data_IF_069955435915
#
_entry.id   IF_069955435915
#
_cell.length_a   1.000
_cell.length_b   1.000
_cell.length_c   1.000
_cell.angle_alpha   90.00
_cell.angle_beta   90.00
_cell.angle_gamma   90.00
#
_symmetry.space_group_name_H-M   'P 1'
#
loop_
_entity.id
_entity.type
_entity.pdbx_description
1 polymer ?
#
# COMPACT_ATOMS: atom_id res chain seq x y z
N UNK A 1 -19.16 21.34 -13.39
CA UNK A 1 -18.05 20.98 -13.95
C UNK A 1 -17.62 19.28 -13.07
N UNK A 2 -18.28 18.23 -13.85
CA UNK A 2 -18.48 16.76 -13.02
C UNK A 2 -16.60 16.43 -13.73
N UNK A 3 -15.44 16.12 -12.98
CA UNK A 3 -14.57 15.41 -13.57
C UNK A 3 -14.57 14.49 -14.17
N UNK A 4 -14.22 14.78 -15.84
CA UNK A 4 -14.18 13.19 -16.59
C UNK A 4 -13.41 12.26 -16.08
N UNK A 5 -14.40 11.05 -15.95
CA UNK A 5 -14.10 9.56 -15.53
C UNK A 5 -13.58 8.74 -16.57
N UNK A 6 -12.74 9.34 -17.68
CA UNK A 6 -11.92 8.30 -18.45
C UNK A 6 -10.86 7.38 -17.04
N UNK A 7 -11.04 6.00 -17.54
CA UNK A 7 -9.81 5.94 -17.05
C UNK A 7 -8.55 6.33 -17.46
N UNK A 8 -7.83 6.48 -16.17
CA UNK A 8 -6.52 6.98 -16.17
C UNK A 8 -5.44 5.91 -16.71
N UNK A 9 -4.63 6.33 -17.57
CA UNK A 9 -3.64 5.27 -17.79
C UNK A 9 -2.70 5.21 -16.89
N UNK A 10 -2.64 4.40 -16.55
CA UNK A 10 -0.79 3.93 -15.46
C UNK A 10 0.08 4.27 -15.84
N UNK A 11 0.64 5.38 -15.18
CA UNK A 11 1.47 5.87 -15.54
C UNK A 11 2.36 7.36 -14.37
N UNK A 12 3.23 7.88 -14.69
CA UNK A 12 3.96 8.15 -13.28
C UNK A 12 3.08 9.03 -12.14
N UNK A 13 2.31 9.77 -12.89
CA UNK A 13 1.26 10.71 -12.21
C UNK A 13 -0.19 10.55 -12.03
N UNK A 14 -0.19 8.91 -12.44
CA UNK A 14 -1.72 8.82 -11.60
C UNK A 14 -1.11 8.28 -10.44
N UNK A 15 0.31 7.56 -10.45
CA UNK A 15 0.87 6.50 -9.18
C UNK A 15 1.21 7.33 -8.49
N UNK A 16 1.22 9.01 -8.89
CA UNK A 16 1.72 9.76 -7.87
C UNK A 16 0.50 10.44 -6.82
N UNK A 17 -0.27 10.52 -7.87
CA UNK A 17 -2.05 11.15 -7.29
C UNK A 17 -2.48 9.93 -6.29
N UNK A 18 -1.88 8.42 -6.55
CA UNK A 18 -2.56 7.25 -6.14
C UNK A 18 -1.62 7.37 -4.47
N UNK A 19 -0.96 7.43 -4.88
CA UNK A 19 -0.07 7.30 -3.59
C UNK A 19 0.07 8.34 -2.38
N UNK A 20 -0.32 9.72 -3.16
CA UNK A 20 -0.76 10.69 -2.19
C UNK A 20 -1.50 10.63 -1.24
N UNK A 21 -2.58 10.32 -2.37
CA UNK A 21 -4.82 9.99 -2.05
C UNK A 21 -4.30 8.93 -1.05
N UNK A 22 -3.78 7.86 -0.89
CA UNK A 22 -3.39 6.63 -0.58
C UNK A 22 -2.94 7.13 1.36
N UNK A 23 -2.00 8.01 1.07
CA UNK A 23 -1.05 7.51 2.63
C UNK A 23 -1.55 9.31 3.02
N UNK A 24 -2.49 10.27 2.71
CA UNK A 24 -3.33 11.34 3.20
C UNK A 24 -4.31 10.33 4.33
N UNK A 25 -4.87 9.27 3.84
CA UNK A 25 -5.83 8.64 4.39
C UNK A 25 -5.14 7.31 5.16
N UNK A 26 -4.31 7.27 5.51
CA UNK A 26 -3.05 6.16 5.98
C UNK A 26 -2.94 6.93 7.74
N UNK A 27 -2.43 8.73 7.00
CA UNK A 27 -2.41 9.04 7.94
C UNK A 27 -3.21 9.59 9.06
N UNK A 28 -4.52 9.61 8.65
CA UNK A 28 -5.38 9.64 9.40
C UNK A 28 -6.32 8.65 9.58
N UNK A 29 -5.99 7.58 9.61
CA UNK A 29 -6.47 6.10 10.01
C UNK A 29 -6.05 5.95 11.76
N UNK A 30 -7.27 5.88 12.58
CA UNK A 30 -6.69 5.78 13.81
C UNK A 30 -5.96 4.39 14.26
N UNK A 31 -5.97 3.32 13.63
CA UNK A 31 -5.34 2.28 13.57
C UNK A 31 -3.70 2.54 12.82
N UNK A 32 -3.76 3.41 11.62
CA UNK A 32 -2.71 3.02 11.00
C UNK A 32 -2.01 4.31 11.11
N UNK A 33 -2.03 5.54 11.59
CA UNK A 33 -1.80 6.90 11.46
C UNK A 33 -0.88 6.78 12.89
N UNK A 34 -1.01 6.36 14.13
CA UNK A 34 0.26 6.45 15.42
C UNK A 34 1.40 5.87 15.15
N UNK A 35 0.67 4.58 14.24
CA UNK A 35 2.74 3.38 13.67
C UNK A 35 3.44 4.63 12.62
N UNK A 36 2.56 4.88 11.69
CA UNK A 36 3.12 5.93 10.79
C UNK A 36 3.75 6.83 11.13
N UNK A 37 3.19 8.28 11.94
CA UNK A 37 3.56 8.92 13.05
C UNK A 37 4.81 8.91 13.75
N UNK A 38 5.04 7.81 14.60
CA UNK A 38 6.06 7.38 15.19
C UNK A 38 7.12 6.91 14.14
N UNK A 39 7.00 6.39 13.33
CA UNK A 39 7.87 5.85 12.39
C UNK A 39 8.56 6.86 11.28
N UNK A 40 8.18 7.95 10.72
CA UNK A 40 8.47 9.27 10.37
C UNK A 40 8.47 10.57 10.45
N UNK A 41 7.55 10.36 11.63
CA UNK A 41 7.78 12.30 12.19
C UNK A 41 7.47 12.91 11.45
N UNK A 42 7.90 13.93 11.33
CA UNK A 42 8.38 15.07 10.17
C UNK A 42 8.57 14.95 9.15
N UNK A 43 9.29 13.67 8.80
CA UNK A 43 9.92 13.14 7.18
C UNK A 43 8.65 12.83 6.24
N UNK A 44 7.83 13.60 6.13
CA UNK A 44 6.30 12.99 5.32
C UNK A 44 6.89 12.58 4.01
N UNK A 45 7.68 14.24 3.29
CA UNK A 45 7.90 14.05 1.57
C UNK A 45 8.87 13.21 1.43
N UNK A 46 9.60 13.41 2.25
CA UNK A 46 11.01 12.31 1.67
C UNK A 46 10.12 10.45 1.72
N UNK A 47 9.01 10.20 2.80
CA UNK A 47 8.63 8.85 2.49
C UNK A 47 7.89 9.21 1.49
N UNK A 48 6.72 10.08 1.05
CA UNK A 48 5.76 10.06 0.14
C UNK A 48 6.72 9.82 -1.44
N UNK A 49 7.46 11.02 -1.75
CA UNK A 49 8.49 10.64 -2.88
C UNK A 49 9.27 8.94 -3.01
N UNK A 50 9.79 8.62 -1.86
CA UNK A 50 10.25 7.02 -2.17
C UNK A 50 8.90 5.87 -2.09
N UNK A 51 8.01 6.54 -1.59
CA UNK A 51 6.46 5.64 -1.84
C UNK A 51 6.12 5.62 -3.46
N UNK A 52 6.45 6.43 -4.03
CA UNK A 52 6.19 7.07 -5.56
C UNK A 52 7.09 6.16 -6.45
N UNK A 53 8.55 6.27 -6.24
CA UNK A 53 9.59 5.20 -6.56
C UNK A 53 8.77 3.77 -6.46
N UNK A 54 8.83 3.28 -5.12
CA UNK A 54 8.79 2.25 -5.00
C UNK A 54 7.24 1.66 -6.13
N UNK A 55 6.23 2.00 -5.91
CA UNK A 55 5.05 2.02 -6.56
C UNK A 55 5.23 2.15 -8.04
N UNK A 56 6.04 2.88 -8.52
CA UNK A 56 6.49 3.62 -9.50
C UNK A 56 7.37 1.87 -10.23
N UNK A 57 7.70 1.18 -9.87
CA UNK A 57 8.64 -0.09 -9.92
C UNK A 57 8.13 -0.98 -9.73
N UNK A 58 7.40 -1.06 -8.89
CA UNK A 58 6.54 -2.23 -8.55
C UNK A 58 5.35 -2.93 -9.59
N UNK A 59 4.92 -1.24 -10.05
CA UNK A 59 3.55 -1.48 -11.19
C UNK A 59 3.85 -1.50 -12.47
N UNK A 60 5.13 -0.42 -12.78
CA UNK A 60 5.71 0.01 -14.30
C UNK A 60 7.19 -0.85 -14.77
N UNK A 61 7.40 -1.62 -13.77
CA UNK A 61 8.64 -2.37 -13.86
C UNK A 61 10.02 -1.30 -14.08
N UNK A 62 9.70 0.07 -13.34
CA UNK A 62 10.55 1.30 -13.97
C UNK A 62 11.52 0.98 -12.05
N UNK A 63 13.17 1.49 -12.51
CA UNK A 63 14.31 1.19 -11.54
C UNK A 63 14.40 2.04 -10.98
N UNK A 64 13.61 2.61 -10.71
CA UNK A 64 13.31 3.94 -9.11
C UNK A 64 13.58 3.82 -7.73
N UNK A 65 13.53 2.72 -7.35
CA UNK A 65 13.25 2.23 -6.19
C UNK A 65 14.29 1.84 -5.75
N UNK A 66 15.65 1.62 -4.94
CA UNK A 66 16.64 0.68 -4.63
C UNK A 66 16.50 0.81 -3.08
N UNK A 67 16.29 -0.30 -2.34
CA UNK A 67 16.12 -0.53 -1.17
C UNK A 67 15.84 -1.57 -0.91
N UNK A 68 15.54 -2.06 0.82
CA UNK A 68 14.69 -3.17 1.28
C UNK A 68 14.07 -2.74 1.92
N UNK A 69 12.41 -2.66 1.92
CA UNK A 69 11.47 -2.63 2.48
C UNK A 69 11.13 -3.40 3.75
N UNK A 70 11.51 -4.61 3.66
CA UNK A 70 11.47 -5.48 4.69
C UNK A 70 12.21 -5.05 5.98
N UNK A 71 13.24 -5.15 5.66
CA UNK A 71 14.61 -4.32 6.83
C UNK A 71 14.16 -3.31 7.57
N UNK A 72 13.32 -2.54 7.30
CA UNK A 72 12.54 -1.16 7.32
C UNK A 72 11.43 -1.37 8.68
N UNK A 73 10.52 -2.75 8.12
CA UNK A 73 9.40 -2.86 9.05
C UNK A 73 9.70 -3.92 9.80
N UNK A 74 10.82 -4.42 9.58
CA UNK A 74 11.07 -5.63 11.09
C UNK A 74 12.04 -4.87 12.34
N UNK A 75 12.05 -3.55 12.19
CA UNK A 75 12.47 -2.27 13.38
C UNK A 75 11.07 -2.05 13.86
N UNK A 76 10.26 -2.25 13.29
CA UNK A 76 8.71 -1.37 13.43
C UNK A 76 8.09 -2.31 14.73
N UNK A 77 7.90 -1.73 16.28
CA UNK A 77 7.35 -2.51 17.11
C UNK A 77 5.62 -2.12 16.95
N UNK A 78 5.06 -3.41 17.25
CA UNK A 78 3.83 -2.73 17.72
C UNK A 78 2.77 -2.96 16.57
N UNK A 79 3.65 -3.87 15.49
CA UNK A 79 2.58 -4.10 14.42
C UNK A 79 2.02 -4.95 14.67
N UNK A 80 0.53 -5.42 14.39
CA UNK A 80 -0.54 -6.36 14.00
C UNK A 80 -1.48 -7.00 12.71
N UNK A 81 -1.62 -7.92 12.74
CA UNK A 81 -2.30 -8.32 11.87
C UNK A 81 -3.34 -7.47 11.37
N UNK A 82 -4.33 -6.73 12.40
CA UNK A 82 -4.78 -5.61 11.95
C UNK A 82 -4.55 -4.56 10.78
N UNK A 83 -3.07 -4.11 10.99
CA UNK A 83 -2.34 -2.94 10.76
C UNK A 83 -2.86 -3.33 9.06
N UNK A 84 -1.83 -4.50 8.43
CA UNK A 84 -1.92 -5.03 7.51
C UNK A 84 -3.07 -4.76 6.44
N UNK A 85 -4.40 -5.54 7.21
CA UNK A 85 -5.93 -5.43 7.21
C UNK A 85 -6.39 -4.39 6.50
N UNK A 86 -5.87 -3.23 7.40
CA UNK A 86 -6.71 -1.93 7.29
C UNK A 86 -5.68 -1.13 6.33
N UNK A 87 -4.22 -1.09 6.19
CA UNK A 87 -3.83 -1.00 5.04
C UNK A 87 -3.96 -1.47 3.83
N UNK A 88 -4.63 -2.78 3.40
CA UNK A 88 -4.63 -3.33 2.59
C UNK A 88 -6.15 -2.59 1.94
N UNK A 89 -7.10 -2.68 2.73
CA UNK A 89 -8.45 -2.19 2.55
C UNK A 89 -8.92 -0.85 1.63
N UNK A 90 -7.61 0.17 2.59
CA UNK A 90 -7.46 1.46 2.25
C UNK A 90 -6.76 1.77 0.74
N UNK A 91 -5.77 0.88 0.15
CA UNK A 91 -5.28 0.50 -1.13
C UNK A 91 -6.24 0.29 -1.68
N UNK A 92 -7.25 -0.54 -1.54
CA UNK A 92 -8.53 -1.25 -2.34
C UNK A 92 -9.11 0.08 -2.57
N UNK A 93 -9.91 0.63 -1.68
CA UNK A 93 -10.37 2.11 -1.76
C UNK A 93 -10.22 3.13 -2.56
N UNK A 94 -8.48 2.90 -2.51
CA UNK A 94 -8.00 4.21 -3.55
C UNK A 94 -7.54 3.86 -5.27
N UNK A 95 -7.59 1.97 -5.43
CA UNK A 95 -7.23 2.04 -6.55
C UNK A 95 -8.43 1.33 -7.45
N UNK A 96 -9.82 1.04 -6.75
CA UNK A 96 -10.96 1.27 -7.17
C UNK A 96 -11.34 2.59 -7.71
N UNK A 97 -11.29 3.61 -6.81
CA UNK A 97 -11.43 5.19 -7.27
C UNK A 97 -11.03 5.63 -8.24
N UNK A 98 -10.04 5.43 -8.88
CA UNK A 98 -8.88 5.87 -9.82
C UNK A 98 -8.43 5.18 -11.39
N UNK A 99 -8.91 3.78 -11.08
CA UNK A 99 -8.42 2.71 -12.24
C UNK A 99 -9.51 1.99 -12.54
N UNK A 100 -9.73 1.31 -14.06
CA UNK A 100 -10.66 0.48 -14.14
C UNK A 100 -10.21 -0.80 -13.16
N UNK A 101 -11.28 -1.90 -13.42
CA UNK A 101 -11.22 -3.05 -12.58
C UNK A 101 -10.01 -3.64 -12.90
N UNK A 102 -9.71 -3.98 -13.86
CA UNK A 102 -8.37 -4.56 -14.49
C UNK A 102 -7.14 -4.35 -13.66
N UNK A 103 -6.72 -2.93 -13.71
CA UNK A 103 -5.51 -2.01 -13.10
C UNK A 103 -5.42 -2.30 -11.79
N UNK A 104 -6.84 -1.95 -11.02
CA UNK A 104 -6.83 -1.90 -9.70
C UNK A 104 -6.60 -3.06 -9.09
N UNK A 105 -7.33 -4.03 -9.75
CA UNK A 105 -7.24 -5.68 -9.12
C UNK A 105 -5.65 -5.68 -9.42
N UNK A 106 -4.60 -5.75 -10.77
CA UNK A 106 -3.63 -5.99 -10.40
C UNK A 106 -2.67 -5.24 -9.27
N UNK A 107 -2.75 -3.96 -8.91
CA UNK A 107 -2.28 -2.82 -7.98
C UNK A 107 -2.37 -3.50 -6.90
N UNK A 108 -3.62 -4.28 -6.42
CA UNK A 108 -4.37 -4.90 -5.15
C UNK A 108 -2.95 -6.14 -4.68
N UNK A 109 -3.59 -6.70 -6.07
CA UNK A 109 -2.46 -8.14 -5.86
C UNK A 109 -1.26 -8.03 -5.41
N UNK A 110 -0.78 -7.15 -6.10
CA UNK A 110 1.08 -6.54 -6.12
C UNK A 110 0.92 -6.23 -4.43
N UNK A 111 0.09 -5.06 -3.97
CA UNK A 111 -0.42 -4.94 -2.93
C UNK A 111 -0.15 -6.26 -1.83
N UNK A 112 -1.17 -6.80 -2.12
CA UNK A 112 -1.16 -7.95 -0.97
C UNK A 112 -0.44 -9.38 -1.04
N UNK A 113 0.68 -8.89 -1.96
CA UNK A 113 1.82 -9.66 -2.04
C UNK A 113 3.27 -8.94 -1.19
N UNK A 114 2.92 -7.78 -1.13
CA UNK A 114 4.14 -6.84 -0.19
C UNK A 114 3.46 -7.06 1.16
N UNK A 115 2.17 -6.99 1.28
CA UNK A 115 2.00 -6.81 2.71
C UNK A 115 2.17 -8.20 3.37
N UNK A 116 1.93 -9.41 2.41
CA UNK A 116 1.82 -11.25 2.93
C UNK A 116 3.54 -11.17 3.39
N UNK A 117 4.52 -10.52 2.73
CA UNK A 117 6.12 -10.54 2.80
C UNK A 117 6.58 -9.71 3.72
N UNK A 118 6.06 -8.63 4.27
CA UNK A 118 6.14 -7.92 5.13
C UNK A 118 5.38 -8.48 6.47
N UNK A 119 4.32 -8.67 6.45
CA UNK A 119 3.66 -9.72 7.44
C UNK A 119 4.31 -10.96 8.21
N UNK A 120 5.27 -11.65 6.58
CA UNK A 120 5.96 -12.78 7.84
C UNK A 120 7.33 -12.23 8.72
N UNK A 121 7.41 -11.09 7.68
CA UNK A 121 9.20 -10.65 7.93
C UNK A 121 8.97 -9.89 9.89
N UNK A 122 7.61 -9.29 10.02
CA UNK A 122 7.71 -9.06 11.45
C UNK A 122 7.11 -9.69 12.06
N UNK A 123 5.99 -10.61 11.74
CA UNK A 123 5.46 -11.40 12.96
C UNK A 123 5.77 -12.97 12.69
N UNK A 124 7.14 -13.50 11.90
CA UNK A 124 6.96 -14.52 11.67
C UNK A 124 6.02 -15.78 11.58
N UNK A 125 4.60 -15.50 11.19
CA UNK A 125 4.10 -16.55 10.95
C UNK A 125 3.16 -16.33 9.89
N UNK A 126 2.75 -17.11 8.93
CA UNK A 126 1.88 -16.68 7.89
C UNK A 126 0.42 -16.10 7.96
N UNK A 127 0.51 -15.15 7.41
CA UNK A 127 -0.97 -14.47 7.46
C UNK A 127 -2.42 -15.06 7.65
N UNK A 128 -3.19 -15.14 8.68
CA UNK A 128 -4.34 -15.76 9.33
C UNK A 128 -5.71 -15.24 8.24
N UNK A 129 -5.28 -13.70 7.90
CA UNK A 129 -6.16 -12.64 6.97
C UNK A 129 -6.43 -13.86 5.51
N UNK A 130 -5.43 -14.72 4.97
CA UNK A 130 -6.08 -15.34 3.34
C UNK A 130 -7.03 -16.13 3.80
N UNK A 131 -7.21 -16.86 5.13
CA UNK A 131 -8.21 -18.15 5.01
C UNK A 131 -9.66 -18.05 4.99
N UNK A 132 -10.14 -16.64 4.30
CA UNK A 132 -11.77 -16.36 4.11
C UNK A 132 -11.81 -16.56 2.83
N UNK A 133 -11.36 -17.97 1.83
CA UNK A 133 -12.24 -18.05 0.31
C UNK A 133 -12.16 -19.58 0.06
N UNK A 134 -13.07 -20.53 0.68
CA UNK A 134 -13.15 -21.42 0.10
C UNK A 134 -13.10 -22.64 0.74
N UNK A 135 -13.72 -23.94 1.49
CA UNK A 135 -14.01 -24.73 1.67
C UNK A 135 -15.66 -24.87 1.77
N UNK A 136 -16.27 -24.86 0.68
CA UNK A 136 -17.02 -25.44 0.90
C UNK A 136 -17.30 -26.72 0.40
N UNK A 137 -18.12 -27.66 1.49
CA UNK A 137 -18.16 -29.42 1.65
C UNK A 137 -17.96 -30.23 0.33
#
# INVERSE_FOLDING_TARGET
MAPDHAPRPLDLDSITALVHGFYADVRADPLLGPVFTQAIGAHWDAHLARMVDFWSTVALGSKRYRGNVAVRHLALEGITPAHFAAWVRLWAVHTDARFPPEVAQQLQQTAHGVARNLFRVCLGQPPAFLQAHGRSH
#
